data_IF_641362170249
#
_entry.id   IF_641362170249
#
_cell.length_a   1.000
_cell.length_b   1.000
_cell.length_c   1.000
_cell.angle_alpha   90.00
_cell.angle_beta   90.00
_cell.angle_gamma   90.00
#
_symmetry.space_group_name_H-M   'P 1'
#
loop_
_entity.id
_entity.type
_entity.pdbx_description
1 polymer ?
#
# COMPACT_ATOMS: atom_id res chain seq x y z
N UNK A 1 -40.90 42.44 26.81
CA UNK A 1 -39.44 41.65 26.78
C UNK A 1 -39.53 40.75 26.44
N UNK A 2 -39.37 40.17 25.04
CA UNK A 2 -39.02 38.95 24.54
C UNK A 2 -37.40 38.57 24.75
N UNK A 3 -36.87 37.64 25.25
CA UNK A 3 -35.89 37.27 25.66
C UNK A 3 -35.11 36.78 24.56
N UNK A 4 -34.15 37.18 23.95
CA UNK A 4 -33.49 36.03 22.55
C UNK A 4 -33.02 35.44 23.54
N UNK A 5 -33.03 33.84 22.81
CA UNK A 5 -32.36 32.60 23.40
C UNK A 5 -31.29 32.48 22.52
N UNK A 6 -30.13 32.57 23.01
CA UNK A 6 -28.59 32.41 22.06
C UNK A 6 -28.54 30.52 22.43
N UNK A 7 -28.92 30.27 21.09
CA UNK A 7 -28.61 28.58 21.29
C UNK A 7 -27.14 28.24 20.70
N UNK A 8 -26.11 27.73 21.39
CA UNK A 8 -25.16 27.32 21.47
C UNK A 8 -24.85 26.21 19.99
N UNK A 9 -24.50 27.03 18.73
CA UNK A 9 -24.25 26.11 17.52
C UNK A 9 -22.75 25.08 18.09
N UNK A 10 -22.88 23.73 18.51
CA UNK A 10 -21.68 22.98 18.88
C UNK A 10 -21.68 21.81 17.29
N UNK A 11 -20.98 22.42 16.72
CA UNK A 11 -20.14 21.25 15.56
C UNK A 11 -19.14 20.39 16.03
N UNK A 12 -19.26 19.78 16.04
CA UNK A 12 -19.03 18.28 16.41
C UNK A 12 -18.51 17.51 14.92
N UNK A 13 -17.36 18.14 14.56
CA UNK A 13 -16.25 17.85 13.59
C UNK A 13 -15.99 16.19 13.95
N UNK A 14 -16.74 15.22 14.58
CA UNK A 14 -15.82 13.73 14.27
C UNK A 14 -15.23 13.35 12.95
N UNK A 15 -14.44 13.57 12.52
CA UNK A 15 -13.41 13.07 11.28
C UNK A 15 -13.27 11.56 11.79
N UNK A 16 -13.71 10.68 11.37
CA UNK A 16 -13.90 9.25 11.10
C UNK A 16 -12.85 9.36 9.98
N UNK A 17 -11.56 9.67 9.79
CA UNK A 17 -10.44 8.84 8.93
C UNK A 17 -10.48 7.56 8.64
N UNK A 18 -11.86 7.31 8.08
CA UNK A 18 -11.46 5.67 7.56
C UNK A 18 -10.27 5.24 6.70
N UNK A 19 -9.73 4.39 8.27
CA UNK A 19 -8.31 3.78 7.40
C UNK A 19 -9.22 2.86 6.39
N UNK A 20 -9.09 2.89 4.60
CA UNK A 20 -9.31 1.92 3.77
C UNK A 20 -8.19 0.92 4.08
N UNK A 21 -8.44 -0.49 4.84
CA UNK A 21 -7.77 -1.39 4.59
C UNK A 21 -7.73 -1.84 3.27
N UNK A 22 -6.74 -1.38 2.76
CA UNK A 22 -6.43 -1.54 1.15
C UNK A 22 -6.85 -3.31 1.17
N UNK A 23 -7.94 -4.03 0.80
CA UNK A 23 -8.02 -5.22 0.42
C UNK A 23 -7.20 -5.66 -0.50
N UNK A 24 -5.82 -6.33 -0.45
CA UNK A 24 -4.85 -6.57 -1.10
C UNK A 24 -5.16 -8.28 -1.17
N UNK A 25 -5.08 -8.10 -2.90
CA UNK A 25 -5.63 -9.61 -3.07
C UNK A 25 -4.50 -10.50 -2.79
N UNK A 26 -4.76 -12.27 -2.59
CA UNK A 26 -3.47 -13.23 -2.81
C UNK A 26 -3.16 -13.09 -0.66
N UNK A 27 -1.80 -13.89 -1.02
CA UNK A 27 -0.97 -14.37 0.21
C UNK A 27 0.18 -13.22 0.46
N UNK A 28 0.25 -12.23 1.49
CA UNK A 28 0.65 -11.36 1.75
C UNK A 28 1.15 -11.30 3.46
N UNK A 29 2.47 -11.66 4.00
CA UNK A 29 2.63 -10.97 5.53
C UNK A 29 2.60 -9.73 5.57
N UNK A 30 2.68 -8.71 4.86
CA UNK A 30 2.77 -7.35 5.13
C UNK A 30 1.79 -6.76 6.46
N UNK A 31 2.16 -6.41 6.99
CA UNK A 31 1.10 -5.36 7.68
C UNK A 31 0.13 -4.65 7.39
N UNK A 32 -1.37 -4.37 7.68
CA UNK A 32 -1.74 -3.11 6.95
C UNK A 32 -1.05 -2.23 6.53
N UNK A 33 -0.28 -1.49 7.38
CA UNK A 33 0.38 -0.20 7.38
C UNK A 33 1.72 -0.69 6.66
N UNK A 34 2.38 -1.63 6.54
CA UNK A 34 3.18 -2.11 5.36
C UNK A 34 2.35 -2.39 4.19
N UNK A 35 1.77 -2.50 3.96
CA UNK A 35 0.48 -2.82 2.96
C UNK A 35 0.64 -1.26 1.83
N UNK A 36 0.14 -0.50 2.74
CA UNK A 36 -0.22 0.98 2.68
C UNK A 36 1.10 1.41 2.23
N UNK A 37 2.44 1.04 2.51
CA UNK A 37 3.82 2.04 2.21
C UNK A 37 4.03 0.98 1.48
N UNK A 38 4.30 -0.22 0.77
CA UNK A 38 4.59 -0.76 -0.25
C UNK A 38 3.75 -0.55 -1.43
N UNK A 39 2.40 -0.29 -1.36
CA UNK A 39 1.73 0.17 -2.20
C UNK A 39 2.02 1.51 -2.64
N UNK A 40 2.25 2.53 -1.96
CA UNK A 40 2.53 3.67 -1.66
C UNK A 40 4.33 3.71 -2.78
N UNK A 41 4.93 2.78 -2.39
CA UNK A 41 6.14 2.56 -3.47
C UNK A 41 5.61 2.46 -4.66
N UNK A 42 5.57 1.22 -5.01
CA UNK A 42 4.47 0.89 -6.03
C UNK A 42 3.55 2.13 -7.08
N UNK A 43 2.75 2.64 -6.38
CA UNK A 43 2.79 3.81 -7.16
C UNK A 43 3.76 4.85 -7.05
N UNK A 44 4.57 5.20 -6.75
CA UNK A 44 5.59 6.27 -6.53
C UNK A 44 6.36 5.55 -8.46
N UNK A 45 6.77 4.15 -8.52
CA UNK A 45 7.49 3.42 -9.33
C UNK A 45 6.65 3.09 -10.75
N UNK A 46 5.26 3.03 -11.14
CA UNK A 46 4.39 2.83 -11.41
C UNK A 46 3.82 4.62 -12.40
N UNK A 47 4.42 5.55 -11.58
CA UNK A 47 4.06 6.90 -11.98
C UNK A 47 5.27 7.54 -12.43
N UNK A 48 6.34 7.15 -12.20
CA UNK A 48 7.55 7.54 -12.89
C UNK A 48 8.17 6.51 -14.07
N UNK A 49 7.75 5.53 -14.55
CA UNK A 49 7.46 4.74 -15.37
C UNK A 49 6.94 4.39 -16.38
N UNK A 50 5.21 4.59 -15.65
CA UNK A 50 4.49 4.66 -16.96
C UNK A 50 3.38 5.75 -16.36
N UNK A 51 3.67 6.77 -17.26
CA UNK A 51 2.90 8.00 -16.52
C UNK A 51 1.92 7.87 -17.07
N UNK A 52 0.55 8.38 -16.93
CA UNK A 52 -0.50 8.23 -17.57
C UNK A 52 -1.17 7.04 -17.58
N UNK A 53 -0.80 5.82 -17.38
CA UNK A 53 -1.05 4.33 -16.84
C UNK A 53 -1.89 4.15 -15.71
N UNK A 54 -3.13 3.57 -15.59
CA UNK A 54 -4.36 3.17 -14.44
C UNK A 54 -3.26 1.65 -14.25
N UNK A 55 -2.77 1.73 -12.56
CA UNK A 55 -2.42 0.82 -11.86
C UNK A 55 -3.17 0.46 -11.01
N UNK A 56 -2.84 -1.15 -11.20
CA UNK A 56 -3.63 -1.86 -9.71
C UNK A 56 -2.95 -3.04 -9.04
N UNK A 57 -2.82 -3.35 -7.78
CA UNK A 57 -2.20 -4.84 -7.50
C UNK A 57 -3.31 -5.82 -7.50
N UNK A 58 -2.95 -6.88 -8.15
CA UNK A 58 -4.51 -7.59 -8.92
C UNK A 58 -4.49 -8.78 -7.91
N UNK A 59 -2.77 -9.20 -7.05
CA UNK A 59 -2.65 -10.71 -6.74
C UNK A 59 -1.08 -10.30 -5.80
N UNK A 60 -1.24 -11.03 -4.55
CA UNK A 60 0.16 -11.19 -3.97
C UNK A 60 0.41 -12.09 -3.79
N UNK A 61 1.95 -12.91 -3.91
CA UNK A 61 2.66 -14.45 -3.65
C UNK A 61 3.43 -14.13 -2.65
N UNK A 62 3.42 -14.89 -1.95
CA UNK A 62 4.66 -15.45 -0.88
C UNK A 62 5.48 -16.58 -1.61
N UNK A 63 7.32 -16.35 -1.89
CA UNK A 63 7.84 -16.94 -2.34
C UNK A 63 8.84 -17.48 -1.62
N UNK A 64 9.38 -17.13 -0.57
CA UNK A 64 10.37 -17.75 0.48
C UNK A 64 10.23 -17.09 1.41
N UNK A 65 11.16 -17.33 2.25
CA UNK A 65 12.36 -16.51 3.08
C UNK A 65 13.58 -16.68 2.71
N UNK A 66 14.55 -15.98 3.19
CA UNK A 66 16.12 -15.99 3.02
C UNK A 66 16.64 -15.25 4.31
N UNK A 67 16.96 -16.14 5.29
CA UNK A 67 17.40 -15.60 6.16
C UNK A 67 16.53 -15.36 7.20
N UNK A 68 16.28 -14.12 7.41
CA UNK A 68 14.79 -13.64 8.73
C UNK A 68 14.23 -12.58 7.73
N UNK A 69 14.28 -12.48 5.95
CA UNK A 69 13.41 -11.92 5.29
C UNK A 69 12.79 -12.84 4.81
N UNK A 70 11.56 -12.04 4.48
CA UNK A 70 10.36 -12.80 4.08
C UNK A 70 10.42 -12.16 2.19
N UNK A 71 10.33 -13.08 1.36
CA UNK A 71 10.07 -12.58 -0.21
C UNK A 71 8.54 -13.24 -0.81
N UNK A 72 8.25 -11.96 -1.38
CA UNK A 72 7.15 -12.36 -2.16
C UNK A 72 6.81 -11.64 -3.34
N UNK A 73 6.03 -11.44 -3.85
CA UNK A 73 5.97 -11.16 -5.06
C UNK A 73 4.37 -10.56 -5.73
N UNK A 74 4.30 -9.00 -5.94
CA UNK A 74 3.63 -8.08 -5.76
C UNK A 74 2.66 -8.03 -7.37
N UNK A 75 1.76 -8.60 -8.27
CA UNK A 75 1.34 -8.57 -8.84
C UNK A 75 0.54 -7.15 -9.47
N UNK A 76 1.05 -6.27 -10.40
CA UNK A 76 0.45 -5.31 -10.75
C UNK A 76 -0.19 -5.46 -12.17
N UNK A 77 -1.32 -5.04 -12.54
CA UNK A 77 -2.04 -5.06 -13.94
C UNK A 77 -1.92 -3.32 -13.94
N UNK A 78 -1.29 -3.06 -14.68
CA UNK A 78 -0.63 -1.63 -15.80
C UNK A 78 -0.17 -1.53 -17.02
N UNK A 79 -1.15 -0.97 -17.47
CA UNK A 79 -0.96 -0.36 -18.76
C UNK A 79 -2.37 -1.62 -19.99
N UNK A 80 -2.75 -2.54 -19.29
CA UNK A 80 -3.11 -4.24 -19.69
C UNK A 80 -2.27 -5.17 -19.45
N UNK A 81 -0.78 -5.16 -18.90
CA UNK A 81 -0.32 -6.16 -18.85
C UNK A 81 0.26 -6.10 -17.32
N UNK A 82 0.63 -7.77 -16.95
CA UNK A 82 0.66 -7.86 -15.74
C UNK A 82 2.61 -7.67 -15.39
N UNK A 83 2.56 -6.93 -13.92
CA UNK A 83 4.08 -6.81 -13.70
C UNK A 83 4.09 -7.25 -12.18
N UNK A 84 5.21 -8.42 -12.46
CA UNK A 84 5.38 -8.49 -11.15
C UNK A 84 6.49 -7.77 -10.54
N UNK A 85 6.42 -7.12 -9.23
CA UNK A 85 7.12 -6.30 -8.21
C UNK A 85 7.55 -7.60 -7.21
N UNK A 86 8.57 -7.79 -7.20
CA UNK A 86 9.90 -8.56 -6.21
C UNK A 86 9.67 -7.38 -5.02
N UNK A 87 8.96 -8.23 -3.73
CA UNK A 87 9.15 -7.08 -2.30
C UNK A 87 9.84 -8.13 -1.49
N UNK A 88 10.61 -7.66 -0.36
CA UNK A 88 11.26 -8.23 0.42
C UNK A 88 10.92 -7.39 1.63
N UNK A 89 10.42 -7.92 2.86
CA UNK A 89 10.21 -7.71 4.22
C UNK A 89 11.50 -8.06 4.69
N UNK A 90 12.30 -7.86 5.99
CA UNK A 90 13.00 -7.59 6.96
C UNK A 90 12.93 -7.40 7.75
N UNK A 91 12.45 -8.10 9.03
CA UNK A 91 12.32 -7.52 10.71
C UNK A 91 13.55 -6.63 10.97
N UNK A 92 13.34 -6.13 12.14
CA UNK A 92 14.80 -4.93 12.30
C UNK A 92 14.91 -5.74 14.28
N UNK A 93 15.62 -6.40 14.30
CA UNK A 93 15.84 -6.86 16.14
C UNK A 93 15.29 -6.01 16.71
N UNK A 94 15.64 -4.03 16.57
CA UNK A 94 14.68 -3.37 17.80
C UNK A 94 13.74 -3.39 17.26
N UNK A 95 12.26 -3.87 16.60
CA UNK A 95 11.15 -3.50 16.46
C UNK A 95 11.04 -2.93 15.23
N UNK A 96 9.96 -3.21 14.51
CA UNK A 96 9.51 -2.87 12.81
C UNK A 96 9.99 -3.91 11.67
N UNK A 97 9.74 -3.40 10.70
CA UNK A 97 10.08 -4.28 9.54
C UNK A 97 10.59 -3.01 8.74
N UNK A 98 11.85 -3.30 7.82
CA UNK A 98 12.04 -2.64 6.68
C UNK A 98 11.58 -3.76 5.31
N UNK A 99 11.30 -2.46 4.45
CA UNK A 99 10.44 -3.01 2.96
C UNK A 99 11.67 -2.64 1.90
N UNK A 100 11.07 -3.66 0.91
CA UNK A 100 11.90 -3.33 0.13
C UNK A 100 11.35 -3.73 -1.41
N UNK A 101 10.93 -2.94 -2.26
CA UNK A 101 9.85 -2.92 -3.70
C UNK A 101 11.56 -2.98 -4.82
N UNK A 102 11.36 -3.89 -5.56
CA UNK A 102 12.63 -3.86 -6.76
C UNK A 102 11.48 -3.70 -7.69
N UNK A 103 12.71 -2.73 -9.12
CA UNK A 103 11.63 -2.34 -10.20
C UNK A 103 11.88 -3.93 -10.83
N UNK A 104 10.44 -4.21 -11.57
CA UNK A 104 10.58 -5.23 -12.81
C UNK A 104 11.91 -5.22 -13.70
N UNK A 105 12.29 -6.74 -14.02
CA UNK A 105 13.67 -6.35 -15.11
C UNK A 105 12.98 -5.75 -16.24
N UNK A 106 14.41 -5.24 -16.91
CA UNK A 106 13.88 -4.75 -18.18
C UNK A 106 13.74 -5.47 -19.40
N UNK A 107 12.19 -4.70 -19.78
CA UNK A 107 11.77 -4.87 -21.23
C UNK A 107 10.64 -5.94 -20.62
N UNK A 108 9.90 -6.34 -19.55
CA UNK A 108 8.59 -6.55 -19.27
C UNK A 108 7.69 -6.06 -19.35
N UNK A 109 7.57 -4.29 -19.83
CA UNK A 109 6.97 -3.83 -19.79
C UNK A 109 6.36 -2.93 -21.47
#
# INVERSE_FOLDING_TARGET
MRKRLLLPFFILLTGCATMQATNIPGQTSASLTLKADILNMINMIENAQAPGCSHKVVDTKFIGTTGNSVNEEWIVESCGKQISYPVTLTPDPKGGTYFGVKTPEKGVR
#
